data_IF_109363250647
#
_entry.id   IF_109363250647
#
_cell.length_a   1.000
_cell.length_b   1.000
_cell.length_c   1.000
_cell.angle_alpha   90.00
_cell.angle_beta   90.00
_cell.angle_gamma   90.00
#
_symmetry.space_group_name_H-M   'P 1'
#
loop_
_entity.id
_entity.type
_entity.pdbx_description
1 polymer ?
#
# COMPACT_ATOMS: atom_id res chain seq x y z
N UNK A 1 54.95 -1.08 -31.71
CA UNK A 1 55.65 -0.21 -31.37
C UNK A 1 56.61 -0.82 -30.78
N UNK A 2 58.21 -0.57 -31.06
CA UNK A 2 59.56 -1.24 -30.55
C UNK A 2 60.09 -0.48 -29.49
N UNK A 3 60.68 -1.40 -28.44
CA UNK A 3 61.22 -0.75 -27.14
C UNK A 3 62.15 0.62 -27.52
N UNK A 4 61.86 1.70 -27.35
CA UNK A 4 62.50 2.93 -27.54
C UNK A 4 61.80 4.04 -28.62
N UNK A 5 60.77 3.65 -29.15
CA UNK A 5 59.82 4.70 -29.30
C UNK A 5 59.04 5.76 -28.58
N UNK A 6 59.16 6.85 -28.87
CA UNK A 6 58.69 8.23 -27.65
C UNK A 6 57.47 7.84 -27.34
N UNK A 7 56.43 7.20 -27.70
CA UNK A 7 55.02 7.03 -27.39
C UNK A 7 55.20 5.32 -27.06
N UNK A 8 56.48 4.85 -26.73
CA UNK A 8 56.01 3.53 -26.39
C UNK A 8 55.45 3.63 -24.64
N UNK A 9 54.30 3.12 -24.28
CA UNK A 9 53.72 3.14 -23.19
C UNK A 9 52.64 4.37 -22.70
N UNK A 10 52.67 5.24 -23.68
CA UNK A 10 51.60 6.11 -24.10
C UNK A 10 50.26 5.62 -24.47
N UNK A 11 48.72 5.69 -23.30
CA UNK A 11 47.94 5.06 -24.03
C UNK A 11 47.15 6.30 -24.82
N UNK A 12 46.93 5.87 -26.57
CA UNK A 12 46.78 6.78 -27.27
C UNK A 12 45.33 6.42 -27.21
N UNK A 13 43.97 7.22 -27.19
CA UNK A 13 42.93 7.09 -27.77
C UNK A 13 42.66 6.82 -28.74
N UNK A 14 41.59 5.62 -29.06
CA UNK A 14 41.65 5.12 -30.29
C UNK A 14 40.86 6.60 -31.44
N UNK A 15 41.10 7.09 -32.58
CA UNK A 15 40.42 7.59 -33.43
C UNK A 15 39.00 7.33 -33.69
N UNK A 16 38.38 6.07 -33.03
CA UNK A 16 37.05 5.75 -33.26
C UNK A 16 36.77 5.99 -31.92
N UNK A 17 36.64 6.59 -31.21
CA UNK A 17 35.92 7.39 -29.64
C UNK A 17 36.06 8.59 -30.15
N UNK A 18 36.68 8.92 -30.96
CA UNK A 18 36.64 10.69 -31.13
C UNK A 18 35.14 10.96 -32.03
N UNK A 19 35.14 10.15 -33.30
CA UNK A 19 34.41 9.94 -34.21
C UNK A 19 32.84 9.55 -33.85
N UNK A 20 32.60 9.06 -32.97
CA UNK A 20 31.34 8.50 -32.33
C UNK A 20 30.74 9.61 -32.02
N UNK A 21 29.42 9.91 -33.03
CA UNK A 21 28.72 10.55 -33.16
C UNK A 21 27.67 11.08 -31.53
N UNK A 22 27.44 11.72 -30.60
CA UNK A 22 26.69 11.96 -29.74
C UNK A 22 25.58 10.98 -29.76
N UNK A 23 24.56 10.99 -30.76
CA UNK A 23 23.54 9.97 -31.00
C UNK A 23 23.90 8.41 -30.94
N UNK A 24 25.09 8.27 -31.48
CA UNK A 24 25.73 7.03 -31.98
C UNK A 24 25.94 6.22 -30.43
N UNK A 25 26.76 6.93 -29.67
CA UNK A 25 26.73 6.61 -28.55
C UNK A 25 25.33 6.30 -27.55
N UNK A 26 24.90 7.62 -27.25
CA UNK A 26 23.34 7.15 -26.73
C UNK A 26 22.42 6.00 -27.21
N UNK A 27 22.41 5.73 -28.33
CA UNK A 27 21.61 4.62 -28.86
C UNK A 27 22.83 3.06 -28.15
N UNK A 28 23.92 3.17 -28.10
CA UNK A 28 25.05 2.08 -27.80
C UNK A 28 24.56 1.87 -26.17
N UNK A 29 24.58 2.63 -26.00
CA UNK A 29 24.16 3.22 -24.48
C UNK A 29 22.47 2.08 -23.59
N UNK A 30 21.53 2.56 -24.80
CA UNK A 30 20.09 2.51 -24.72
C UNK A 30 19.97 0.66 -25.03
N UNK A 31 20.92 0.07 -25.81
CA UNK A 31 21.10 -1.05 -25.83
C UNK A 31 21.62 -2.13 -24.72
N UNK A 32 22.33 -1.37 -23.96
CA UNK A 32 23.17 -1.91 -22.59
C UNK A 32 21.85 -1.85 -21.55
N UNK A 33 21.27 -0.52 -21.35
CA UNK A 33 20.07 -0.17 -20.33
C UNK A 33 18.88 -0.72 -20.09
N UNK A 34 19.01 -1.93 -20.58
CA UNK A 34 17.90 -2.85 -20.53
C UNK A 34 16.42 -2.26 -20.57
N UNK A 35 16.30 -1.07 -21.15
CA UNK A 35 14.90 -0.44 -20.92
C UNK A 35 13.76 -0.37 -21.55
N UNK A 36 14.08 -1.82 -23.11
CA UNK A 36 13.05 -1.91 -23.95
C UNK A 36 12.30 -0.66 -24.85
N UNK A 37 10.88 -0.91 -24.56
CA UNK A 37 9.75 -0.01 -24.84
C UNK A 37 9.53 1.05 -24.19
N UNK A 38 10.40 1.58 -22.95
CA UNK A 38 10.31 1.76 -21.74
C UNK A 38 10.82 3.62 -22.42
N UNK A 39 11.89 2.98 -23.06
CA UNK A 39 12.43 4.39 -24.05
C UNK A 39 12.16 5.74 -24.08
N UNK A 40 10.56 5.59 -24.16
CA UNK A 40 10.34 6.95 -24.78
C UNK A 40 9.59 7.83 -23.56
N UNK A 41 10.40 7.25 -22.11
CA UNK A 41 9.74 7.84 -20.94
C UNK A 41 10.69 9.07 -20.55
N UNK A 42 10.21 10.60 -20.27
CA UNK A 42 11.41 11.19 -20.06
C UNK A 42 11.07 12.33 -19.34
N UNK A 43 11.34 13.13 -18.38
CA UNK A 43 10.94 14.28 -17.74
C UNK A 43 10.26 15.26 -18.12
N UNK A 44 10.65 15.51 -19.41
CA UNK A 44 10.09 16.62 -20.26
C UNK A 44 8.16 15.84 -20.61
N UNK A 45 7.85 14.51 -20.80
CA UNK A 45 6.95 13.92 -20.96
C UNK A 45 6.24 13.79 -19.71
N UNK A 46 6.94 14.09 -18.86
CA UNK A 46 5.91 13.50 -17.01
C UNK A 46 5.21 15.03 -16.45
N UNK A 47 4.03 14.04 -16.28
CA UNK A 47 3.19 15.51 -16.05
C UNK A 47 3.32 15.14 -14.52
N UNK A 48 3.69 16.38 -14.20
CA UNK A 48 3.78 17.15 -12.98
C UNK A 48 2.66 16.88 -11.77
N UNK A 49 1.24 16.84 -11.98
CA UNK A 49 0.07 16.80 -11.09
C UNK A 49 0.06 15.25 -10.80
N UNK A 50 1.33 14.32 -11.46
CA UNK A 50 1.50 12.89 -11.11
C UNK A 50 -0.12 12.08 -11.35
N UNK A 51 0.34 10.76 -11.20
CA UNK A 51 -0.90 9.62 -11.61
C UNK A 51 -1.70 10.18 -10.46
N UNK A 52 -1.88 10.57 -9.40
CA UNK A 52 -2.77 10.21 -7.89
C UNK A 52 -3.55 11.57 -8.02
N UNK A 53 -4.85 11.31 -7.38
CA UNK A 53 -5.56 12.48 -7.37
C UNK A 53 -5.78 13.40 -6.22
N UNK A 54 -4.99 12.66 -5.18
CA UNK A 54 -5.22 13.72 -4.31
C UNK A 54 -4.00 14.32 -4.03
N UNK A 55 -4.41 15.66 -3.24
CA UNK A 55 -3.60 16.69 -3.35
C UNK A 55 -2.56 17.03 -2.59
N UNK A 56 -2.35 16.20 -1.67
CA UNK A 56 -1.00 15.59 -1.06
C UNK A 56 -0.46 14.90 -1.89
N UNK A 57 -0.51 13.89 -2.77
CA UNK A 57 0.40 12.86 -2.92
C UNK A 57 0.88 13.59 -4.50
N UNK A 58 -0.18 14.55 -5.11
CA UNK A 58 0.41 15.58 -6.47
C UNK A 58 1.19 16.61 -6.03
N UNK A 59 1.35 17.25 -4.80
CA UNK A 59 2.60 17.96 -3.91
C UNK A 59 3.86 16.98 -3.78
N UNK A 60 3.45 16.07 -3.04
CA UNK A 60 4.69 14.67 -2.73
C UNK A 60 5.36 14.28 -4.16
N UNK A 61 4.36 14.05 -5.12
CA UNK A 61 4.94 13.52 -6.73
C UNK A 61 5.74 14.68 -7.07
N UNK A 62 5.26 16.23 -6.88
CA UNK A 62 6.05 17.27 -7.68
C UNK A 62 7.44 17.21 -7.35
N UNK A 63 7.66 17.49 -6.04
CA UNK A 63 8.54 16.96 -5.09
C UNK A 63 9.53 16.15 -5.13
N UNK A 64 9.00 14.86 -5.58
CA UNK A 64 9.81 13.68 -5.87
C UNK A 64 10.66 13.98 -7.61
N UNK A 65 9.64 14.51 -8.67
CA UNK A 65 9.95 14.69 -9.13
C UNK A 65 11.44 15.91 -9.58
N UNK A 66 11.15 16.73 -8.62
CA UNK A 66 12.19 18.32 -8.50
C UNK A 66 13.76 17.06 -7.96
N UNK A 67 13.58 16.41 -7.02
CA UNK A 67 14.43 15.49 -6.52
C UNK A 67 14.97 14.24 -7.58
N UNK A 68 14.53 13.59 -8.50
CA UNK A 68 14.60 12.76 -9.92
C UNK A 68 15.34 13.33 -10.53
N UNK A 69 15.40 14.78 -10.75
CA UNK A 69 15.30 15.43 -11.92
C UNK A 69 17.01 15.52 -11.49
N UNK A 70 16.90 16.35 -10.31
CA UNK A 70 18.20 16.93 -9.89
C UNK A 70 19.47 15.73 -9.66
N UNK A 71 19.10 14.18 -9.11
CA UNK A 71 19.54 13.35 -9.35
C UNK A 71 20.34 12.55 -10.57
N UNK A 72 19.49 13.01 -11.44
CA UNK A 72 19.64 12.42 -13.12
C UNK A 72 20.62 13.16 -13.43
N UNK A 73 21.11 15.01 -13.30
CA UNK A 73 21.45 15.49 -13.61
C UNK A 73 23.79 15.33 -12.98
N UNK A 74 23.37 14.82 -11.85
CA UNK A 74 25.00 14.55 -11.37
C UNK A 74 24.49 13.26 -9.87
N UNK A 75 24.59 11.76 -10.26
CA UNK A 75 23.96 10.87 -9.30
C UNK A 75 25.51 10.62 -8.81
N UNK A 76 25.31 10.97 -7.66
CA UNK A 76 26.31 10.73 -6.64
C UNK A 76 25.88 10.45 -5.44
N UNK A 77 24.86 9.78 -5.36
CA UNK A 77 24.53 9.40 -4.41
C UNK A 77 23.46 8.42 -4.49
N UNK A 78 22.97 7.52 -3.09
CA UNK A 78 21.46 6.95 -3.14
C UNK A 78 19.98 7.69 -3.15
N UNK A 79 18.57 7.00 -4.29
CA UNK A 79 17.52 7.47 -4.20
C UNK A 79 17.37 6.77 -4.07
N UNK A 80 16.66 6.77 -3.03
CA UNK A 80 14.89 5.72 -3.01
C UNK A 80 13.16 6.35 -3.52
N UNK A 81 12.90 5.68 -4.12
CA UNK A 81 11.33 6.13 -4.58
C UNK A 81 10.60 5.33 -3.44
N UNK A 82 10.02 5.54 -2.78
CA UNK A 82 9.00 4.56 -2.10
C UNK A 82 7.14 5.40 -2.21
N UNK A 83 6.30 4.62 -1.76
CA UNK A 83 4.89 5.05 -2.53
C UNK A 83 3.98 3.59 -2.71
N UNK A 84 2.77 4.43 -2.57
CA UNK A 84 1.61 3.36 -2.95
C UNK A 84 1.84 2.87 -4.48
N UNK A 85 0.69 1.58 -4.95
CA UNK A 85 0.99 1.41 -6.48
C UNK A 85 0.47 2.20 -7.57
N UNK A 86 1.25 2.33 -8.44
CA UNK A 86 0.54 3.40 -9.02
C UNK A 86 1.08 5.05 -8.99
N UNK A 87 2.03 5.36 -7.87
CA UNK A 87 2.32 6.36 -7.19
C UNK A 87 3.37 6.83 -8.40
N UNK A 88 3.49 6.57 -9.75
CA UNK A 88 4.90 6.93 -10.68
C UNK A 88 6.33 6.36 -10.31
N UNK A 89 6.57 5.95 -9.49
CA UNK A 89 7.79 5.26 -9.37
C UNK A 89 8.73 4.78 -10.34
N UNK A 90 8.38 3.60 -10.42
CA UNK A 90 8.92 2.97 -12.05
C UNK A 90 9.30 4.45 -13.46
N UNK A 91 8.20 5.26 -13.14
CA UNK A 91 8.03 6.11 -14.24
C UNK A 91 8.72 7.15 -14.02
N UNK A 92 9.29 7.48 -13.11
CA UNK A 92 10.52 8.58 -12.54
C UNK A 92 12.09 7.81 -12.75
N UNK A 93 12.04 6.43 -12.07
CA UNK A 93 12.97 5.85 -12.10
C UNK A 93 13.60 5.65 -13.74
N UNK A 94 12.64 5.33 -14.55
CA UNK A 94 13.14 5.13 -15.91
C UNK A 94 13.64 6.65 -16.46
N UNK A 95 12.28 7.70 -15.79
CA UNK A 95 12.87 8.83 -16.60
C UNK A 95 14.85 9.64 -16.15
N UNK A 96 14.66 9.15 -14.81
CA UNK A 96 16.38 9.26 -14.37
C UNK A 96 17.35 8.65 -15.45
N UNK A 97 16.72 6.78 -15.77
CA UNK A 97 17.82 6.58 -16.51
C UNK A 97 17.99 6.78 -17.75
N UNK A 98 17.05 6.95 -18.52
CA UNK A 98 17.06 8.19 -19.92
C UNK A 98 17.76 9.06 -19.82
N UNK A 99 17.47 10.36 -18.82
CA UNK A 99 18.29 11.32 -18.73
C UNK A 99 19.89 11.15 -18.60
N UNK A 100 20.32 9.94 -17.01
CA UNK A 100 21.66 9.29 -17.23
C UNK A 100 22.03 9.31 -18.88
N UNK A 101 21.23 8.23 -19.27
CA UNK A 101 22.07 8.03 -20.84
C UNK A 101 22.05 9.38 -21.78
N UNK A 102 21.21 10.71 -21.61
CA UNK A 102 21.44 11.75 -22.48
C UNK A 102 22.63 12.51 -22.20
N UNK A 103 22.98 12.37 -20.78
CA UNK A 103 24.07 12.49 -20.37
C UNK A 103 25.66 12.22 -20.61
N UNK A 104 25.26 10.75 -21.48
CA UNK A 104 26.68 10.12 -22.00
C UNK A 104 27.04 9.13 -20.13
N UNK A 105 26.47 9.38 -20.03
CA UNK A 105 26.44 7.85 -18.33
C UNK A 105 25.59 6.69 -18.38
N UNK A 106 27.09 5.77 -17.82
CA UNK A 106 25.79 4.22 -18.34
C UNK A 106 24.83 4.04 -17.29
N UNK A 107 23.77 4.04 -17.67
CA UNK A 107 22.06 3.34 -16.27
C UNK A 107 21.89 2.38 -16.76
N UNK A 108 22.19 1.55 -15.63
CA UNK A 108 21.38 -0.32 -16.11
C UNK A 108 19.85 -0.36 -15.21
N UNK A 109 19.09 -0.51 -16.16
CA UNK A 109 17.58 -0.46 -15.20
C UNK A 109 17.53 -2.42 -15.80
N UNK A 110 16.52 -2.70 -13.99
CA UNK A 110 16.31 -3.66 -14.47
C UNK A 110 15.25 -4.05 -13.03
N UNK A 111 14.51 -5.37 -13.46
CA UNK A 111 13.27 -5.16 -12.10
C UNK A 111 13.47 -6.02 -11.90
N UNK A 112 13.39 -5.81 -9.91
CA UNK A 112 14.28 -6.79 -8.80
C UNK A 112 13.77 -8.34 -9.16
N UNK A 113 12.40 -8.43 -9.94
CA UNK A 113 11.82 -9.99 -10.16
C UNK A 113 12.84 -10.28 -11.07
N UNK A 114 13.09 -10.04 -12.45
CA UNK A 114 13.44 -10.02 -13.41
C UNK A 114 15.12 -10.40 -13.35
N UNK A 115 15.90 -10.13 -12.19
CA UNK A 115 17.04 -10.04 -11.55
C UNK A 115 17.28 -11.32 -11.28
N UNK A 116 16.28 -11.82 -10.35
CA UNK A 116 16.21 -12.57 -9.85
C UNK A 116 16.22 -13.80 -10.47
N UNK A 117 15.21 -14.28 -11.43
CA UNK A 117 14.83 -14.77 -12.45
C UNK A 117 15.90 -15.40 -13.28
N UNK A 118 16.84 -14.05 -13.82
CA UNK A 118 17.76 -14.17 -14.42
C UNK A 118 18.56 -14.84 -13.95
N UNK A 119 19.03 -14.55 -12.18
CA UNK A 119 20.13 -15.23 -11.55
C UNK A 119 19.64 -16.81 -11.47
N UNK A 120 18.67 -16.76 -11.18
CA UNK A 120 18.11 -18.05 -11.01
C UNK A 120 18.01 -19.14 -12.18
N UNK A 121 17.66 -18.62 -13.43
CA UNK A 121 17.95 -19.89 -14.67
C UNK A 121 19.29 -19.77 -14.74
N UNK A 122 20.56 -18.72 -14.02
CA UNK A 122 21.94 -19.21 -15.01
C UNK A 122 22.65 -19.83 -13.92
N UNK A 123 21.73 -20.68 -12.77
CA UNK A 123 22.19 -21.89 -12.08
C UNK A 123 21.73 -23.22 -12.45
N UNK A 124 21.08 -23.31 -13.95
CA UNK A 124 20.90 -24.31 -14.74
C UNK A 124 22.11 -24.62 -15.26
N UNK A 125 22.21 -26.06 -15.51
CA UNK A 125 23.51 -26.62 -16.08
C UNK A 125 23.70 -26.38 -17.73
N UNK A 126 22.49 -26.16 -18.58
CA UNK A 126 22.86 -25.93 -19.34
C UNK A 126 22.50 -24.12 -19.98
N UNK A 127 22.45 -23.46 -19.62
CA UNK A 127 22.82 -21.97 -19.55
C UNK A 127 24.58 -21.46 -20.46
N UNK A 128 24.13 -20.55 -21.65
CA UNK A 128 24.94 -20.17 -22.34
C UNK A 128 25.56 -19.08 -21.71
N UNK A 129 25.20 -17.90 -20.68
CA UNK A 129 25.25 -16.88 -20.41
C UNK A 129 25.86 -17.44 -18.57
N UNK A 130 27.39 -16.92 -18.60
CA UNK A 130 27.34 -16.87 -17.27
C UNK A 130 26.46 -16.45 -16.01
N UNK A 131 26.23 -16.73 -15.09
CA UNK A 131 25.75 -16.46 -13.95
C UNK A 131 26.39 -15.22 -13.23
N UNK A 132 27.53 -14.97 -13.63
CA UNK A 132 28.65 -14.41 -12.89
C UNK A 132 28.36 -13.06 -13.91
N UNK A 133 28.12 -12.78 -15.07
CA UNK A 133 28.62 -11.76 -16.13
C UNK A 133 27.46 -10.46 -15.66
N UNK A 134 25.88 -10.89 -15.45
CA UNK A 134 24.72 -10.09 -15.26
C UNK A 134 25.15 -9.90 -13.39
N UNK A 135 25.91 -10.71 -12.83
CA UNK A 135 25.33 -10.55 -11.31
C UNK A 135 26.55 -9.28 -11.30
N UNK A 136 28.09 -9.32 -11.53
CA UNK A 136 28.72 -8.60 -11.83
C UNK A 136 28.56 -7.09 -12.52
N UNK A 137 27.76 -7.45 -13.86
CA UNK A 137 27.19 -6.35 -14.26
C UNK A 137 26.52 -5.29 -13.19
N UNK A 138 25.22 -5.92 -12.49
CA UNK A 138 24.66 -4.79 -11.34
C UNK A 138 25.36 -4.54 -10.41
N UNK A 139 26.46 -5.69 -9.83
CA UNK A 139 27.14 -4.68 -8.52
C UNK A 139 28.01 -3.58 -9.09
N UNK A 140 28.60 -3.32 -10.68
CA UNK A 140 29.56 -2.52 -11.05
C UNK A 140 29.18 -1.60 -11.47
N UNK A 141 27.60 -1.68 -12.47
CA UNK A 141 27.60 -0.37 -13.12
C UNK A 141 27.61 0.83 -12.40
N UNK A 142 27.96 1.53 -13.37
CA UNK A 142 28.01 3.13 -12.72
C UNK A 142 26.46 3.94 -11.89
N UNK A 143 25.93 3.81 -12.72
CA UNK A 143 24.22 3.93 -12.07
C UNK A 143 23.72 2.99 -12.44
N UNK A 144 22.48 2.27 -10.95
CA UNK A 144 21.97 1.15 -11.03
C UNK A 144 20.52 1.54 -10.79
N UNK A 145 19.87 1.09 -11.72
CA UNK A 145 17.74 1.61 -10.87
C UNK A 145 17.33 0.14 -10.99
N UNK A 146 16.98 -0.63 -9.64
CA UNK A 146 16.73 -1.68 -9.27
C UNK A 146 15.18 -0.95 -8.63
N UNK A 147 14.48 -1.54 -10.08
CA UNK A 147 13.23 -1.06 -9.79
C UNK A 147 11.66 -2.53 -9.24
N UNK A 148 11.35 -1.72 -8.31
CA UNK A 148 10.12 -3.00 -7.65
C UNK A 148 10.82 -3.45 -6.66
N UNK A 149 11.22 -3.39 -5.95
CA UNK A 149 11.88 -4.27 -4.41
C UNK A 149 10.62 -4.25 -3.34
N UNK A 150 10.07 -5.06 -3.17
CA UNK A 150 9.14 -5.35 -2.53
C UNK A 150 8.90 -6.83 -1.46
N UNK A 151 7.93 -7.00 -1.08
CA UNK A 151 8.33 -8.22 -0.02
C UNK A 151 8.14 -9.61 -0.90
N UNK A 152 7.53 -9.59 -2.11
CA UNK A 152 7.74 -10.80 -3.27
C UNK A 152 8.74 -11.37 -3.50
N UNK A 153 10.06 -10.44 -2.92
CA UNK A 153 11.12 -11.28 -3.00
C UNK A 153 11.55 -12.31 -1.55
N UNK A 154 10.41 -12.67 -1.05
CA UNK A 154 10.51 -13.40 0.35
C UNK A 154 11.36 -14.90 0.54
N UNK A 155 11.96 -15.38 -1.14
CA UNK A 155 12.86 -16.63 -0.70
C UNK A 155 14.10 -15.87 0.17
N UNK A 156 14.36 -16.94 1.19
CA UNK A 156 15.94 -16.56 1.81
C UNK A 156 17.07 -15.97 0.52
N UNK A 157 16.98 -17.24 -0.12
CA UNK A 157 17.65 -16.91 -1.26
C UNK A 157 17.85 -15.72 -2.52
N UNK A 158 16.27 -15.22 -2.35
CA UNK A 158 16.32 -14.03 -3.16
C UNK A 158 16.49 -12.48 -2.28
N UNK A 159 16.27 -12.94 -1.14
CA UNK A 159 16.84 -11.68 0.04
C UNK A 159 18.18 -11.67 0.48
N UNK A 160 18.82 -12.98 0.26
CA UNK A 160 20.67 -12.91 0.32
C UNK A 160 21.14 -12.38 -0.83
N UNK A 161 20.30 -12.56 -2.53
CA UNK A 161 21.18 -12.08 -3.74
C UNK A 161 20.73 -10.85 -3.65
N UNK A 162 19.64 -10.15 -2.82
CA UNK A 162 19.55 -8.78 -2.94
C UNK A 162 20.38 -8.03 -2.27
N UNK A 163 20.93 -8.52 -0.90
CA UNK A 163 21.97 -8.07 -0.05
C UNK A 163 22.66 -8.10 -0.12
N UNK A 164 23.18 -9.30 -1.38
CA UNK A 164 24.64 -9.17 -2.00
C UNK A 164 24.66 -7.87 -2.80
N UNK A 165 23.91 -7.57 -3.70
CA UNK A 165 24.04 -6.32 -4.56
C UNK A 165 24.47 -5.19 -3.82
N UNK A 166 22.87 -4.76 -2.94
CA UNK A 166 22.75 -3.66 -1.91
C UNK A 166 24.06 -3.74 -1.50
N UNK A 167 23.91 -4.57 -0.27
CA UNK A 167 25.96 -4.51 0.06
C UNK A 167 27.24 -3.47 -0.40
N UNK A 168 26.79 -4.44 -1.70
CA UNK A 168 28.22 -4.17 -2.17
C UNK A 168 27.92 -3.24 -2.87
N UNK A 169 27.04 -2.50 -3.36
CA UNK A 169 26.70 -1.09 -4.24
C UNK A 169 27.07 0.33 -2.84
N UNK A 170 26.42 -0.27 -1.76
CA UNK A 170 26.18 0.78 -0.89
C UNK A 170 27.92 0.92 -0.13
N UNK A 171 28.53 -0.49 0.25
CA UNK A 171 30.19 0.10 0.41
C UNK A 171 30.48 0.64 -0.07
N UNK A 172 30.38 0.84 -1.71
CA UNK A 172 31.69 0.92 -2.83
C UNK A 172 30.94 2.55 -2.90
N UNK A 173 29.94 2.92 -2.08
CA UNK A 173 29.04 4.44 -2.83
C UNK A 173 28.97 4.71 -4.35
N UNK A 174 28.43 3.27 -4.83
CA UNK A 174 28.00 3.26 -6.00
C UNK A 174 26.53 4.25 -6.00
N UNK A 175 26.19 5.10 -7.39
CA UNK A 175 25.25 5.37 -7.54
C UNK A 175 24.10 4.78 -7.76
N UNK A 176 22.51 4.37 -7.01
CA UNK A 176 21.69 3.40 -7.17
C UNK A 176 20.45 4.28 -6.95
N UNK A 177 19.49 4.04 -7.45
CA UNK A 177 17.70 4.19 -7.37
C UNK A 177 17.13 3.40 -7.45
N UNK A 178 16.52 3.12 -5.95
CA UNK A 178 15.83 1.79 -5.88
C UNK A 178 14.30 2.36 -5.74
N UNK A 179 13.33 1.67 -6.32
CA UNK A 179 11.88 1.59 -5.75
C UNK A 179 11.39 0.93 -5.57
N UNK A 180 10.47 1.25 -4.23
CA UNK A 180 9.89 0.48 -2.98
C UNK A 180 8.58 0.40 -3.13
N UNK A 181 8.21 -0.70 -2.88
CA UNK A 181 6.11 -0.37 -3.22
C UNK A 181 6.04 -0.81 -1.47
N UNK A 182 5.29 0.71 -1.18
CA UNK A 182 5.04 0.68 0.60
C UNK A 182 6.11 1.25 1.51
N UNK A 183 5.71 1.17 2.54
CA UNK A 183 6.71 2.10 3.67
C UNK A 183 7.64 1.00 3.78
N UNK A 184 9.60 1.93 4.15
CA UNK A 184 10.39 1.27 3.97
C UNK A 184 10.34 0.10 5.23
N UNK A 185 9.65 0.28 6.04
CA UNK A 185 9.86 -0.53 7.46
C UNK A 185 9.09 -1.87 7.39
N UNK A 186 8.33 -2.18 5.61
CA UNK A 186 8.15 -3.39 5.87
C UNK A 186 9.34 -4.35 5.18
N UNK A 187 10.54 -3.54 4.68
CA UNK A 187 11.92 -4.85 4.46
C UNK A 187 12.63 -4.66 5.57
N UNK A 188 13.11 -6.09 5.22
CA UNK A 188 14.04 -6.72 6.44
C UNK A 188 15.14 -5.71 6.85
N UNK A 189 15.46 -5.39 7.86
CA UNK A 189 15.86 -5.10 8.70
C UNK A 189 17.60 -4.22 7.73
N UNK A 190 17.98 -5.59 7.24
CA UNK A 190 19.39 -5.26 6.66
C UNK A 190 19.33 -4.58 5.29
N UNK A 191 17.96 -4.66 4.95
CA UNK A 191 18.33 -3.56 3.48
C UNK A 191 17.54 -2.52 3.92
N UNK A 192 16.50 -2.58 4.78
CA UNK A 192 16.24 -1.17 5.37
C UNK A 192 17.49 0.04 5.92
N UNK A 193 18.38 -1.01 6.54
CA UNK A 193 19.18 0.06 7.09
C UNK A 193 19.91 1.11 5.92
N UNK A 194 20.33 0.48 5.20
CA UNK A 194 20.59 0.75 3.76
C UNK A 194 20.23 1.80 3.09
N UNK A 195 18.98 1.28 2.86
CA UNK A 195 17.93 1.92 2.13
C UNK A 195 17.61 3.90 2.53
N UNK A 196 17.33 3.15 4.38
CA UNK A 196 17.33 4.84 4.80
C UNK A 196 18.27 5.52 4.79
N UNK A 197 19.64 5.46 4.57
CA UNK A 197 20.79 6.26 4.58
C UNK A 197 20.69 6.82 6.02
N UNK A 198 20.60 6.61 7.05
CA UNK A 198 21.47 7.00 8.62
C UNK A 198 22.28 7.45 8.76
N UNK A 199 23.06 7.49 7.98
CA UNK A 199 24.47 8.16 7.40
C UNK A 199 24.61 8.93 6.57
N UNK A 200 23.38 9.47 5.78
CA UNK A 200 23.10 10.85 4.97
C UNK A 200 23.68 10.08 3.27
N UNK A 201 23.69 8.54 3.13
CA UNK A 201 24.27 7.92 2.00
C UNK A 201 23.02 8.02 1.04
N UNK A 202 21.73 8.13 1.84
CA UNK A 202 20.77 7.98 0.61
C UNK A 202 19.59 8.99 0.56
N UNK A 203 18.53 9.39 0.24
CA UNK A 203 17.62 10.19 -0.10
C UNK A 203 16.61 9.51 -0.14
N UNK A 204 15.33 9.64 0.55
CA UNK A 204 14.64 8.93 0.57
C UNK A 204 13.24 10.04 0.07
N UNK A 205 12.63 9.62 -0.89
CA UNK A 205 11.32 10.30 -1.47
C UNK A 205 10.24 9.59 -1.86
N UNK A 206 9.32 10.14 -0.97
CA UNK A 206 7.87 9.44 -1.17
C UNK A 206 6.98 10.16 -1.81
N UNK A 207 6.68 9.65 -2.83
CA UNK A 207 5.73 9.81 -3.99
C UNK A 207 4.61 9.87 -4.09
N UNK A 208 3.75 9.68 -3.02
CA UNK A 208 2.21 10.10 -2.75
C UNK A 208 1.73 9.00 -1.55
N UNK A 209 0.87 9.17 -0.47
CA UNK A 209 0.69 8.44 0.62
C UNK A 209 -0.09 7.41 0.52
N UNK A 210 0.12 6.32 1.35
CA UNK A 210 0.21 4.69 1.51
C UNK A 210 -1.50 4.92 1.87
N UNK A 211 -2.38 6.18 2.08
CA UNK A 211 -3.42 5.86 1.93
C UNK A 211 -4.56 5.67 0.77
N UNK A 212 -3.74 4.22 0.35
CA UNK A 212 -4.59 4.16 -0.65
C UNK A 212 -6.42 3.67 -0.43
N UNK A 213 -7.16 4.78 0.20
CA UNK A 213 -8.45 4.83 -0.49
C UNK A 213 -9.05 4.48 -1.47
N UNK A 214 -8.16 4.49 -2.41
CA UNK A 214 -8.60 5.50 -3.84
C UNK A 214 -8.56 4.06 -5.14
N UNK A 215 -7.88 2.98 -5.09
CA UNK A 215 -7.84 1.92 -5.75
C UNK A 215 -8.77 0.99 -6.30
N UNK A 216 -9.57 0.83 -4.83
CA UNK A 216 -10.62 -0.30 -5.08
C UNK A 216 -12.19 0.48 -4.38
N UNK A 217 -11.98 1.36 -4.13
CA UNK A 217 -13.62 2.37 -3.42
C UNK A 217 -13.92 1.62 -1.85
N UNK A 218 -12.65 0.89 -1.54
CA UNK A 218 -12.70 0.02 -0.19
C UNK A 218 -12.57 0.55 0.85
N UNK A 219 -13.79 0.72 1.75
CA UNK A 219 -13.41 1.72 3.05
C UNK A 219 -14.26 3.30 3.12
N UNK A 220 -14.90 3.49 1.74
CA UNK A 220 -15.43 4.05 1.27
C UNK A 220 -16.89 4.12 1.32
N UNK A 221 -17.67 5.33 1.96
CA UNK A 221 -19.29 5.31 2.30
C UNK A 221 -19.60 5.52 1.36
N UNK A 222 -20.38 5.08 0.68
CA UNK A 222 -21.50 5.63 -0.46
C UNK A 222 -22.24 6.93 -0.54
N UNK A 223 -22.13 7.92 -1.37
CA UNK A 223 -22.62 8.97 -0.97
C UNK A 223 -23.85 9.22 -0.67
N UNK A 224 -24.68 7.79 -1.50
CA UNK A 224 -26.97 7.92 -1.03
C UNK A 224 -26.39 7.20 0.40
N UNK A 225 -25.84 6.68 0.54
CA UNK A 225 -25.96 6.66 2.41
C UNK A 225 -25.54 7.45 3.70
N UNK A 226 -24.51 7.91 2.96
CA UNK A 226 -24.20 9.09 3.61
C UNK A 226 -24.92 10.64 3.98
N UNK A 227 -26.13 10.40 2.73
CA UNK A 227 -27.08 11.32 2.93
C UNK A 227 -28.73 10.83 3.16
N UNK A 228 -28.54 9.92 3.52
CA UNK A 228 -30.14 8.99 3.79
C UNK A 228 -30.19 8.39 5.11
N UNK A 229 -28.94 7.88 5.81
CA UNK A 229 -28.67 7.45 7.16
C UNK A 229 -27.90 8.59 7.80
N UNK A 230 -28.34 9.57 8.43
CA UNK A 230 -27.88 10.71 9.23
C UNK A 230 -28.33 10.25 10.50
N UNK A 231 -28.24 11.39 11.64
CA UNK A 231 -28.68 10.95 12.74
C UNK A 231 -30.53 11.64 12.93
N UNK A 232 -30.16 12.95 12.08
CA UNK A 232 -31.35 13.26 12.14
C UNK A 232 -32.57 12.94 10.72
N UNK A 233 -32.17 11.78 10.13
CA UNK A 233 -33.29 10.71 9.53
C UNK A 233 -33.31 9.15 10.20
N UNK A 234 -32.87 9.27 11.53
CA UNK A 234 -33.15 7.96 12.24
C UNK A 234 -34.68 7.92 12.88
N UNK A 235 -35.54 6.90 13.17
CA UNK A 235 -36.88 6.89 13.62
C UNK A 235 -36.56 6.23 14.80
N UNK A 236 -36.84 6.93 15.30
CA UNK A 236 -36.27 5.97 17.19
C UNK A 236 -37.89 5.53 17.89
N UNK A 237 -39.22 5.93 16.80
CA UNK A 237 -40.44 5.75 17.19
C UNK A 237 -40.57 4.01 16.88
N UNK A 238 -39.44 3.53 16.20
CA UNK A 238 -39.72 2.13 15.78
C UNK A 238 -41.01 1.73 14.72
N UNK A 239 -41.67 2.83 14.45
CA UNK A 239 -42.37 2.60 13.05
C UNK A 239 -44.05 2.26 14.02
N UNK A 240 -45.41 2.18 13.44
CA UNK A 240 -46.65 2.48 13.82
C UNK A 240 -47.22 1.56 15.24
N UNK A 241 -46.00 0.18 15.42
CA UNK A 241 -46.64 -1.07 16.04
C UNK A 241 -45.54 -1.28 17.23
N UNK A 242 -44.06 -0.32 17.55
CA UNK A 242 -43.35 -0.26 18.03
C UNK A 242 -43.78 -0.30 19.68
N UNK A 243 -43.21 -1.49 20.59
CA UNK A 243 -43.79 -1.19 22.12
C UNK A 243 -43.01 0.37 22.56
N UNK A 244 -43.31 0.04 24.02
CA UNK A 244 -42.55 1.35 24.46
C UNK A 244 -40.66 0.71 25.07
N UNK A 245 -40.95 -0.43 25.19
CA UNK A 245 -39.31 -1.43 25.32
C UNK A 245 -38.69 -1.01 24.38
N UNK A 246 -39.43 -1.58 22.64
CA UNK A 246 -38.51 -1.31 21.44
C UNK A 246 -38.26 -0.10 21.01
N UNK A 247 -38.70 1.00 21.55
CA UNK A 247 -39.06 2.68 21.43
C UNK A 247 -37.52 2.86 22.04
N UNK A 248 -37.37 2.75 23.39
CA UNK A 248 -36.72 2.65 24.50
C UNK A 248 -35.17 2.56 23.99
N UNK A 249 -35.16 1.46 23.68
CA UNK A 249 -33.87 0.59 22.85
C UNK A 249 -33.04 1.62 21.90
N UNK A 250 -33.98 2.01 20.62
CA UNK A 250 -33.87 2.64 19.50
C UNK A 250 -33.17 3.89 20.29
N UNK A 251 -33.94 4.50 20.85
CA UNK A 251 -33.45 6.12 21.30
C UNK A 251 -32.46 6.09 22.26
N UNK A 252 -32.16 4.62 22.75
CA UNK A 252 -31.18 4.50 23.60
C UNK A 252 -29.50 4.09 22.93
N UNK A 253 -29.89 3.45 21.75
CA UNK A 253 -29.14 3.64 20.59
C UNK A 253 -28.65 4.56 19.95
N UNK A 254 -29.33 5.23 19.27
CA UNK A 254 -29.00 6.65 18.68
C UNK A 254 -28.21 7.62 19.82
N UNK A 255 -28.67 7.75 20.86
CA UNK A 255 -28.25 8.62 21.80
C UNK A 255 -26.77 7.91 22.51
N UNK A 256 -26.64 7.05 22.28
CA UNK A 256 -24.84 6.16 22.64
C UNK A 256 -24.07 6.81 21.33
N UNK A 257 -25.11 6.23 19.78
CA UNK A 257 -24.28 6.61 18.58
C UNK A 257 -23.76 7.94 18.97
N UNK A 258 -24.60 8.73 19.32
CA UNK A 258 -24.28 10.41 18.74
C UNK A 258 -22.74 10.62 19.90
N UNK A 259 -23.00 10.37 21.52
CA UNK A 259 -22.22 10.46 22.22
C UNK A 259 -20.78 10.03 21.42
N UNK A 260 -20.83 8.88 21.22
CA UNK A 260 -19.31 8.14 20.36
C UNK A 260 -19.11 8.71 18.94
N UNK A 261 -20.17 9.45 18.37
CA UNK A 261 -19.67 9.75 16.93
C UNK A 261 -19.20 11.61 17.36
N UNK A 262 -19.07 12.20 18.52
CA UNK A 262 -18.90 12.47 18.90
C UNK A 262 -17.32 12.55 19.72
N UNK A 263 -16.65 11.97 20.37
CA UNK A 263 -15.97 11.61 21.09
C UNK A 263 -15.61 9.70 20.53
N UNK A 264 -15.07 9.47 19.77
CA UNK A 264 -14.66 8.04 19.42
C UNK A 264 -13.92 7.61 20.65
N UNK A 265 -14.20 6.70 21.54
CA UNK A 265 -13.86 5.81 22.52
C UNK A 265 -14.06 4.58 22.59
N UNK A 266 -13.10 3.60 22.68
CA UNK A 266 -13.34 2.30 22.67
C UNK A 266 -14.07 2.06 21.41
N UNK A 267 -15.15 0.61 21.92
CA UNK A 267 -15.63 -0.22 20.32
C UNK A 267 -17.22 0.10 21.31
N UNK A 268 -18.05 0.32 19.64
CA UNK A 268 -19.51 0.07 20.03
C UNK A 268 -20.17 -0.92 19.17
N UNK A 269 -20.70 -2.13 19.75
CA UNK A 269 -21.54 -2.97 19.09
C UNK A 269 -22.77 -2.78 19.03
N UNK A 270 -23.39 -2.62 17.64
CA UNK A 270 -24.55 -2.66 17.28
C UNK A 270 -25.50 -4.46 17.19
N UNK A 271 -26.25 -4.44 17.88
CA UNK A 271 -27.11 -6.60 17.65
C UNK A 271 -28.26 -6.35 17.77
N UNK A 272 -29.11 -6.98 16.56
CA UNK A 272 -30.37 -7.16 16.90
C UNK A 272 -30.61 -8.03 15.59
N UNK A 273 -31.89 -7.73 15.00
CA UNK A 273 -32.96 -8.15 13.87
C UNK A 273 -32.29 -7.40 12.80
N UNK A 274 -32.91 -8.14 11.47
CA UNK A 274 -32.37 -7.41 10.71
C UNK A 274 -33.37 -6.45 10.22
N UNK A 275 -32.98 -5.04 9.56
CA UNK A 275 -33.99 -3.99 9.30
C UNK A 275 -34.05 -3.50 10.94
N UNK A 276 -33.47 -3.53 11.85
CA UNK A 276 -33.32 -2.73 13.21
C UNK A 276 -32.89 -1.61 13.21
N UNK A 277 -31.89 -1.01 12.10
CA UNK A 277 -31.35 0.24 11.79
C UNK A 277 -29.51 0.27 12.12
N UNK A 278 -29.51 -0.84 12.72
CA UNK A 278 -27.50 -0.66 12.99
C UNK A 278 -26.95 -0.30 12.19
N UNK A 279 -26.73 -0.63 10.98
CA UNK A 279 -26.17 0.22 9.81
C UNK A 279 -26.73 1.31 9.77
N UNK A 280 -27.52 1.57 9.54
CA UNK A 280 -28.33 3.31 9.39
C UNK A 280 -27.15 4.20 10.83
N UNK A 281 -26.80 3.19 12.11
CA UNK A 281 -26.46 4.53 13.58
C UNK A 281 -25.08 4.36 12.65
N UNK A 282 -24.20 3.02 12.32
CA UNK A 282 -22.90 2.90 11.75
C UNK A 282 -22.32 4.09 10.97
N UNK A 283 -23.17 4.38 9.94
CA UNK A 283 -23.34 4.92 8.74
C UNK A 283 -23.43 6.61 9.28
N UNK A 284 -23.59 6.81 10.53
CA UNK A 284 -24.61 8.59 10.93
C UNK A 284 -23.40 8.56 11.90
N UNK A 285 -22.75 7.81 12.72
CA UNK A 285 -21.35 7.82 13.16
C UNK A 285 -20.19 8.26 12.18
N UNK A 286 -20.24 7.23 11.15
CA UNK A 286 -19.03 7.51 10.11
C UNK A 286 -18.76 8.65 9.40
N UNK A 287 -20.86 9.33 9.05
CA UNK A 287 -20.58 10.35 8.71
C UNK A 287 -20.28 11.70 9.27
N UNK A 288 -20.51 11.74 10.57
CA UNK A 288 -20.26 12.74 11.68
C UNK A 288 -18.72 12.86 11.55
N UNK A 289 -17.92 11.69 11.50
CA UNK A 289 -16.52 11.47 12.00
C UNK A 289 -15.57 12.55 10.28
N UNK A 290 -16.53 11.82 9.19
CA UNK A 290 -16.28 12.46 8.24
C UNK A 290 -16.21 14.11 7.79
N UNK A 291 -17.53 14.68 8.50
CA UNK A 291 -17.57 15.88 8.39
C UNK A 291 -16.22 16.36 8.83
N UNK A 292 -15.61 15.86 10.13
CA UNK A 292 -15.18 16.56 11.21
C UNK A 292 -13.56 16.84 10.36
N UNK A 293 -13.26 15.84 9.18
CA UNK A 293 -12.26 15.47 8.59
C UNK A 293 -11.20 14.89 9.03
N UNK A 294 -12.09 13.53 9.89
CA UNK A 294 -11.67 12.14 10.68
C UNK A 294 -11.43 11.23 9.54
N UNK A 295 -10.21 10.58 9.22
CA UNK A 295 -10.32 9.11 8.58
C UNK A 295 -11.14 8.38 9.31
N UNK A 296 -12.41 7.41 8.12
CA UNK A 296 -13.02 6.84 8.59
C UNK A 296 -12.86 5.26 7.75
N UNK A 297 -12.87 3.94 7.88
CA UNK A 297 -13.07 2.86 7.03
C UNK A 297 -14.11 2.46 7.35
N UNK A 298 -14.99 2.51 5.99
CA UNK A 298 -16.25 1.26 6.09
C UNK A 298 -16.22 0.18 5.56
N UNK A 299 -16.05 -1.09 5.95
CA UNK A 299 -16.48 -2.38 5.42
C UNK A 299 -17.68 -3.24 5.79
N UNK A 300 -18.39 -3.40 4.69
CA UNK A 300 -19.47 -4.47 4.36
C UNK A 300 -18.66 -5.67 4.97
N UNK A 301 -18.68 -6.75 5.94
CA UNK A 301 -17.73 -7.65 6.00
C UNK A 301 -17.32 -9.01 5.26
N UNK A 302 -18.36 -9.56 4.67
CA UNK A 302 -18.35 -10.26 3.51
C UNK A 302 -17.56 -9.84 2.15
N UNK A 303 -18.05 -8.58 2.01
CA UNK A 303 -16.84 -7.61 0.79
C UNK A 303 -15.73 -7.80 1.12
N UNK A 304 -15.54 -7.20 2.26
CA UNK A 304 -13.69 -7.00 2.71
C UNK A 304 -12.80 -8.27 2.78
N UNK A 305 -13.41 -9.20 3.26
CA UNK A 305 -12.94 -10.65 2.70
C UNK A 305 -12.97 -11.22 1.35
N UNK A 306 -13.72 -10.56 0.57
CA UNK A 306 -13.83 -10.78 -0.84
C UNK A 306 -12.46 -10.60 -1.19
N UNK A 307 -12.44 -9.09 -0.79
CA UNK A 307 -11.66 -8.17 -1.23
C UNK A 307 -10.15 -8.50 -0.70
N UNK A 308 -9.69 -8.99 0.86
CA UNK A 308 -8.60 -9.07 1.49
C UNK A 308 -8.21 -10.76 0.48
N UNK A 309 -9.15 -11.76 0.08
CA UNK A 309 -8.69 -12.69 -1.07
C UNK A 309 -8.21 -12.16 -2.25
N UNK A 310 -8.69 -11.31 -2.85
CA UNK A 310 -8.52 -10.89 -4.02
C UNK A 310 -6.89 -10.02 -3.96
N UNK A 311 -6.28 -9.55 -3.03
CA UNK A 311 -5.05 -8.75 -2.98
C UNK A 311 -3.71 -10.24 -2.97
N UNK A 312 -4.05 -11.56 -2.84
CA UNK A 312 -3.22 -12.84 -2.81
C UNK A 312 -2.84 -12.90 -4.29
N UNK A 313 -3.43 -12.11 -5.23
CA UNK A 313 -3.78 -12.52 -6.70
C UNK A 313 -2.09 -11.84 -6.91
N UNK A 314 -1.00 -12.58 -8.08
CA UNK A 314 0.34 -11.66 -8.09
C UNK A 314 -0.27 -10.29 -8.75
N UNK A 315 -1.53 -10.56 -9.68
CA UNK A 315 -1.91 -9.28 -10.64
C UNK A 315 -2.58 -7.78 -9.87
N UNK A 316 -2.40 -8.49 -7.92
CA UNK A 316 -3.16 -7.10 -7.74
C UNK A 316 -2.59 -6.08 -7.62
N UNK A 317 -3.25 -5.06 -7.68
CA UNK A 317 -2.72 -3.82 -7.85
C UNK A 317 -2.55 -2.92 -6.02
N UNK A 318 -3.47 -3.76 -5.02
CA UNK A 318 -3.05 -3.65 -3.62
C UNK A 318 -2.17 -4.81 -3.20
N UNK A 319 -1.53 -4.74 -2.45
CA UNK A 319 -0.85 -5.61 -1.53
C UNK A 319 -1.73 -5.95 -0.46
N UNK A 320 -2.00 -7.67 0.12
CA UNK A 320 -2.72 -8.01 1.26
C UNK A 320 -2.03 -6.84 2.76
N UNK A 321 -0.93 -6.94 2.48
CA UNK A 321 -0.47 -6.02 3.56
C UNK A 321 -0.47 -4.71 4.26
N UNK A 322 -0.96 -4.06 2.52
CA UNK A 322 -1.57 -2.44 2.71
C UNK A 322 -2.64 -2.56 3.63
N UNK A 323 -3.89 -3.43 2.62
CA UNK A 323 -5.27 -3.52 2.85
C UNK A 323 -5.10 -3.54 4.05
N UNK A 324 -4.54 -4.86 4.65
CA UNK A 324 -4.46 -4.97 6.36
C UNK A 324 -4.13 -3.95 7.35
N UNK A 325 -3.06 -3.32 6.74
CA UNK A 325 -2.32 -2.20 7.47
C UNK A 325 -3.40 -1.07 7.82
N UNK A 326 -4.02 -0.56 6.71
CA UNK A 326 -4.81 0.95 6.76
C UNK A 326 -6.18 0.02 7.45
N UNK A 327 -6.62 -0.87 7.41
CA UNK A 327 -7.83 -1.52 8.53
C UNK A 327 -7.08 -1.51 9.90
N UNK A 328 -6.36 -2.16 10.83
CA UNK A 328 -5.53 -1.79 11.85
C UNK A 328 -5.76 -0.47 12.76
N UNK A 329 -4.54 0.56 11.78
CA UNK A 329 -4.43 1.81 11.61
C UNK A 329 -5.37 2.44 11.62
N UNK A 330 -6.52 2.74 11.22
CA UNK A 330 -7.40 3.40 10.56
C UNK A 330 -7.94 3.95 12.19
N UNK A 331 -7.96 5.65 11.80
CA UNK A 331 -9.03 6.20 13.23
C UNK A 331 -10.03 5.63 13.58
N UNK A 332 -10.96 5.23 13.11
CA UNK A 332 -12.11 4.95 12.95
C UNK A 332 -12.16 3.39 12.09
N UNK A 333 -12.49 2.39 12.48
CA UNK A 333 -13.19 1.17 11.75
C UNK A 333 -14.51 1.05 12.20
N UNK A 334 -15.41 0.97 10.38
CA UNK A 334 -17.05 -0.24 10.73
C UNK A 334 -16.65 -1.10 10.25
N UNK A 335 -17.34 -1.84 11.02
CA UNK A 335 -17.43 -3.51 10.43
C UNK A 335 -19.03 -3.65 10.48
N UNK A 336 -19.89 -3.40 9.22
CA UNK A 336 -20.84 -3.50 9.25
C UNK A 336 -21.65 -5.25 8.59
N UNK A 337 -22.27 -6.15 9.73
CA UNK A 337 -22.83 -7.11 8.96
C UNK A 337 -21.55 -8.33 9.42
N UNK A 338 -21.19 -8.35 10.66
CA UNK A 338 -20.30 -9.33 11.40
C UNK A 338 -21.19 -9.78 11.45
N UNK A 339 -20.41 -11.89 10.77
CA UNK A 339 -21.08 -12.63 11.30
C UNK A 339 -22.14 -13.56 10.22
N UNK A 340 -22.63 -12.78 9.01
CA UNK A 340 -22.79 -12.72 7.91
C UNK A 340 -22.62 -13.71 6.94
N UNK A 341 -20.97 -13.86 6.84
CA UNK A 341 -20.12 -14.52 6.21
C UNK A 341 -20.09 -16.15 5.98
N UNK A 342 -19.68 -16.62 4.90
CA UNK A 342 -19.26 -18.23 5.03
C UNK A 342 -18.29 -18.29 5.74
N UNK A 343 -18.74 -19.27 6.95
CA UNK A 343 -17.90 -19.56 7.98
C UNK A 343 -16.61 -20.16 7.52
N UNK A 344 -15.73 -19.58 6.83
CA UNK A 344 -14.57 -20.19 6.29
C UNK A 344 -13.25 -20.31 7.29
N UNK A 345 -12.34 -20.70 7.87
CA UNK A 345 -11.03 -21.40 8.55
C UNK A 345 -10.19 -20.31 8.42
N UNK A 346 -10.32 -19.28 7.28
CA UNK A 346 -9.42 -17.89 6.50
C UNK A 346 -9.98 -16.73 6.89
N UNK A 347 -11.71 -16.96 6.57
CA UNK A 347 -12.60 -15.81 7.42
C UNK A 347 -12.53 -15.40 8.63
N UNK A 348 -12.22 -16.44 9.69
CA UNK A 348 -11.90 -16.36 10.78
C UNK A 348 -10.67 -15.85 11.19
N UNK A 349 -10.13 -16.48 10.90
CA UNK A 349 -8.79 -16.09 11.08
C UNK A 349 -7.98 -15.02 10.80
N UNK A 350 -8.60 -14.25 9.42
CA UNK A 350 -8.20 -12.52 8.73
C UNK A 350 -9.03 -11.80 10.08
N UNK A 351 -10.40 -12.05 10.72
CA UNK A 351 -11.14 -11.28 11.08
C UNK A 351 -10.75 -11.22 13.04
N UNK A 352 -10.15 -12.33 13.19
CA UNK A 352 -9.59 -12.61 14.29
C UNK A 352 -8.13 -11.74 14.48
N UNK A 353 -7.14 -11.38 13.32
CA UNK A 353 -6.02 -10.81 13.85
C UNK A 353 -6.66 -8.82 13.19
N UNK A 354 -7.57 -9.00 12.53
CA UNK A 354 -8.06 -7.67 12.89
C UNK A 354 -8.57 -7.20 14.30
N UNK A 355 -9.26 -7.87 14.72
CA UNK A 355 -9.94 -7.71 16.15
C UNK A 355 -9.21 -7.55 16.98
N UNK A 356 -8.46 -8.35 17.39
CA UNK A 356 -6.78 -8.51 18.38
C UNK A 356 -6.48 -7.55 18.52
N UNK A 357 -5.63 -7.30 16.88
CA UNK A 357 -5.16 -5.96 16.50
C UNK A 357 -5.55 -4.54 17.25
N UNK A 358 -6.81 -4.16 16.32
CA UNK A 358 -7.43 -2.88 17.74
C UNK A 358 -7.64 -2.75 18.81
N UNK A 359 -8.28 -4.18 19.21
CA UNK A 359 -8.60 -4.00 20.68
C UNK A 359 -7.13 -3.96 21.68
N UNK A 360 -6.22 -4.53 21.39
CA UNK A 360 -4.82 -4.67 21.97
C UNK A 360 -4.47 -2.63 21.53
N UNK A 361 -4.95 -2.65 20.83
CA UNK A 361 -4.23 -0.94 20.31
C UNK A 361 -5.80 0.47 20.74
N UNK A 362 -7.15 -0.37 21.52
CA UNK A 362 -7.61 0.68 22.01
C UNK A 362 -8.07 1.28 20.62
N UNK A 363 -8.43 0.86 19.55
CA UNK A 363 -8.78 1.81 18.23
C UNK A 363 -10.40 2.04 18.05
N UNK A 364 -10.70 2.99 18.31
CA UNK A 364 -11.91 3.05 17.60
C UNK A 364 -12.96 2.21 16.85
N UNK A 365 -13.90 1.69 17.09
CA UNK A 365 -14.68 0.11 16.21
C UNK A 365 -15.83 0.21 16.30
N UNK A 366 -16.81 0.35 15.57
CA UNK A 366 -18.13 0.05 15.21
C UNK A 366 -18.50 -1.24 14.40
N UNK A 367 -19.26 -1.86 15.40
CA UNK A 367 -19.94 -3.54 14.85
C UNK A 367 -20.86 -3.34 14.56
N UNK A 368 -21.41 -3.99 13.58
CA UNK A 368 -23.14 -4.47 13.84
C UNK A 368 -22.78 -5.97 13.12
N UNK A 369 -23.92 -7.01 13.70
CA UNK A 369 -24.16 -7.96 14.14
C UNK A 369 -25.61 -8.05 13.99
N UNK A 370 -25.76 -9.13 13.44
CA UNK A 370 -27.31 -10.13 13.67
C UNK A 370 -27.22 -10.90 14.99
N UNK A 371 -26.05 -11.54 15.46
CA UNK A 371 -26.09 -12.23 16.50
C UNK A 371 -26.40 -11.71 17.93
N UNK A 372 -26.99 -12.16 18.55
CA UNK A 372 -26.80 -12.13 20.07
C UNK A 372 -25.93 -12.35 20.96
N UNK A 373 -25.77 -11.94 22.03
CA UNK A 373 -25.26 -12.54 23.11
C UNK A 373 -24.27 -13.12 23.71
N UNK A 374 -25.86 -13.99 23.96
CA UNK A 374 -25.71 -15.22 24.03
C UNK A 374 -24.86 -16.57 23.01
N UNK A 375 -25.96 -15.85 21.91
CA UNK A 375 -24.89 -17.02 20.86
C UNK A 375 -23.77 -16.74 20.52
N UNK A 376 -23.25 -15.30 20.36
CA UNK A 376 -21.86 -15.51 20.61
C UNK A 376 -20.71 -15.99 21.73
N UNK A 377 -21.16 -16.05 22.69
CA UNK A 377 -20.26 -16.65 23.74
C UNK A 377 -20.81 -18.36 23.78
N UNK A 378 -21.64 -18.79 23.35
CA UNK A 378 -22.17 -20.09 22.54
C UNK A 378 -21.45 -20.47 21.75
N UNK A 379 -20.60 -19.83 21.12
CA UNK A 379 -19.99 -20.14 19.47
C UNK A 379 -19.23 -21.09 20.13
N UNK A 380 -18.07 -20.36 20.82
CA UNK A 380 -16.61 -20.50 21.37
C UNK A 380 -15.56 -20.24 20.53
N UNK A 381 -15.95 -19.14 19.75
CA UNK A 381 -15.06 -18.59 19.04
C UNK A 381 -14.00 -17.70 19.48
N UNK A 382 -12.90 -17.98 18.82
CA UNK A 382 -12.05 -16.77 19.59
C UNK A 382 -12.12 -14.93 19.54
N UNK A 383 -13.24 -14.85 18.52
CA UNK A 383 -13.37 -13.97 18.31
C UNK A 383 -14.15 -13.19 19.09
N UNK A 384 -15.56 -14.24 19.71
CA UNK A 384 -16.54 -13.49 20.26
C UNK A 384 -16.14 -13.48 22.33
N UNK A 385 -14.90 -14.17 22.42
CA UNK A 385 -14.45 -13.57 23.51
C UNK A 385 -13.88 -12.32 24.08
N UNK A 386 -13.82 -11.45 22.20
CA UNK A 386 -13.17 -10.45 22.21
C UNK A 386 -14.08 -9.55 22.18
N UNK A 387 -14.89 -10.04 21.86
CA UNK A 387 -16.40 -8.88 21.56
C UNK A 387 -17.10 -8.55 22.83
N UNK A 388 -16.75 -9.85 23.84
CA UNK A 388 -17.37 -9.90 24.59
C UNK A 388 -17.07 -9.24 25.97
N UNK A 389 -15.42 -8.42 25.71
CA UNK A 389 -15.12 -7.52 26.76
C UNK A 389 -15.81 -6.17 27.19
N UNK A 390 -16.66 -6.40 27.99
CA UNK A 390 -17.48 -5.35 28.96
C UNK A 390 -16.39 -3.90 28.95
N UNK A 391 -15.10 -4.28 29.29
CA UNK A 391 -14.16 -3.06 29.21
C UNK A 391 -13.76 -2.11 28.28
N UNK A 392 -14.16 -2.87 27.42
CA UNK A 392 -13.65 -2.36 26.00
C UNK A 392 -14.71 -2.29 24.73
N UNK A 393 -15.93 -2.73 24.99
CA UNK A 393 -16.79 -3.02 24.00
C UNK A 393 -18.14 -2.82 24.69
N UNK A 394 -18.70 -1.25 23.97
CA UNK A 394 -20.26 -1.49 25.01
C UNK A 394 -21.27 -1.92 23.75
N UNK A 395 -21.75 -2.55 24.48
CA UNK A 395 -23.04 -3.50 23.35
C UNK A 395 -24.52 -2.73 23.50
N UNK A 396 -24.79 -2.39 22.30
CA UNK A 396 -25.87 -1.86 21.98
C UNK A 396 -27.47 -2.83 21.69
N UNK A 397 -28.20 -3.09 22.45
CA UNK A 397 -28.94 -4.38 21.70
C UNK A 397 -30.19 -3.53 21.14
N UNK A 398 -30.73 -3.62 19.94
CA UNK A 398 -31.59 -2.95 18.85
C UNK A 398 -33.00 -4.17 19.10
N UNK A 399 -33.87 -3.80 20.03
CA UNK A 399 -34.87 -4.87 19.80
C UNK A 399 -35.72 -4.95 18.64
N UNK A 400 -35.98 -3.43 17.99
CA UNK A 400 -37.03 -2.89 16.95
C UNK A 400 -36.78 -3.89 16.28
N UNK A 401 -38.36 -4.09 15.58
CA UNK A 401 -38.30 -5.19 14.20
C UNK A 401 -37.79 -4.70 12.98
N UNK A 402 -37.79 -5.35 11.92
CA UNK A 402 -38.07 -4.82 10.51
C UNK A 402 -38.60 -3.48 10.24
N UNK A 403 -37.69 -2.25 10.23
CA UNK A 403 -38.22 -1.01 9.52
C UNK A 403 -38.54 -1.55 7.83
N UNK A 404 -38.44 -1.91 7.40
CA UNK A 404 -38.53 -2.32 6.01
C UNK A 404 -39.95 -2.70 5.81
N UNK A 405 -40.14 -3.49 6.34
CA UNK A 405 -41.49 -4.84 6.40
C UNK A 405 -42.96 -3.54 6.97
N UNK A 406 -42.80 -2.28 7.63
CA UNK A 406 -43.77 -2.32 7.86
C UNK A 406 -44.23 -0.57 6.73
N UNK A 407 -43.30 0.26 6.46
CA UNK A 407 -43.70 0.80 5.16
C UNK A 407 -44.21 -0.10 4.18
N UNK A 408 -44.00 -1.18 4.02
CA UNK A 408 -45.27 -2.29 2.84
C UNK A 408 -46.44 -2.01 3.30
N UNK A 409 -46.89 -2.08 4.46
CA UNK A 409 -48.35 -1.80 4.71
C UNK A 409 -49.18 -0.89 5.34
N UNK A 410 -48.49 0.49 5.00
CA UNK A 410 -49.12 1.48 5.09
C UNK A 410 -49.57 2.18 4.00
#
# INVERSE_FOLDING_TARGET
>A
VHIGHPEFGQAVPCTCQETQDANTRAAALRRYSNLGALSRISFSTTDLEGPLSDASSRQMFSEGVAVAARFAEDPQAWLVLTGPSGSGKTHLAVAIANRCIERNQTAFFIVAADLLDHLRAAYSPDSPVSYDELFEQVRNVPVLILDDLSLANATPWAQEKLFQVINHRYNNALPTVVTVRGPLQRLDDALRTRLEGADGTATVVQLGNFNSRLVMGIGEIRTEMLQRMTFENFDTTGGANASPAEQESLDRAMHTAQTFAAEPEGWLLFNGPRGSGKTHLAVAIAGEQLRRGSQVFFAFVPTLLDHLRATFSPDSPVGYDELFEQINSVPLLVLDDLGAESSTAWAEEKLYQIIVHRHEARLPTVITTVSTIDELEDTKSRIASRLVDGMVVDWLPIAAPNYRDQRRRG
#
